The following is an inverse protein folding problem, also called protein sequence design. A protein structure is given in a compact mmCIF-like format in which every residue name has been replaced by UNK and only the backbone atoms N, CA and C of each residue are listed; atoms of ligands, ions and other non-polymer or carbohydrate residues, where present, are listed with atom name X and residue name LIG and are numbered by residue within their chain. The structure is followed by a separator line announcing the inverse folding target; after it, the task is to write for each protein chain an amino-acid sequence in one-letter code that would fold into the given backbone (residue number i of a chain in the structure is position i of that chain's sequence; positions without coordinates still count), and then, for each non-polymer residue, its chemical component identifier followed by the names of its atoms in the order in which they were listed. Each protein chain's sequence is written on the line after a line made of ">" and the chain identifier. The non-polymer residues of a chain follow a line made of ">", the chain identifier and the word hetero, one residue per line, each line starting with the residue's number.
data_IF_599692895816
#
_entry.id   IF_599692895816
#
_cell.length_a   1.000
_cell.length_b   1.000
_cell.length_c   1.000
_cell.angle_alpha   90.00
_cell.angle_beta   90.00
_cell.angle_gamma   90.00
#
_symmetry.space_group_name_H-M   'P 1'
#
loop_
_entity.id
_entity.type
_entity.pdbx_description
1 polymer ?
#
# COMPACT_ATOMS: atom_id res chain seq x y z
N UNK A 1 8.22 -11.57 -4.75
CA UNK A 1 7.66 -10.89 -3.89
C UNK A 1 6.00 -10.18 -3.66
N UNK A 2 6.22 -9.34 -2.29
CA UNK A 2 4.66 -8.86 -1.99
C UNK A 2 3.62 -8.07 -3.43
N UNK A 3 4.96 -7.26 -4.07
CA UNK A 3 5.03 -6.16 -4.64
C UNK A 3 5.64 -6.99 -6.63
N UNK A 4 5.08 -6.86 -7.60
CA UNK A 4 5.60 -6.96 -9.04
C UNK A 4 5.14 -5.60 -10.23
N UNK A 5 6.38 -5.17 -10.80
CA UNK A 5 5.81 -4.58 -11.77
C UNK A 5 6.04 -4.89 -13.17
N UNK A 6 5.00 -4.91 -14.06
CA UNK A 6 5.45 -5.54 -15.50
C UNK A 6 5.24 -4.67 -16.24
N UNK A 7 6.90 -4.38 -16.87
CA UNK A 7 7.03 -3.49 -18.15
C UNK A 7 6.97 -3.63 -19.30
N UNK A 8 5.88 -3.48 -20.71
CA UNK A 8 6.23 -4.58 -21.61
C UNK A 8 6.09 -3.06 -22.51
N UNK A 9 6.87 -2.83 -23.20
CA UNK A 9 7.15 -1.34 -24.68
C UNK A 9 6.61 -2.36 -25.90
N UNK A 10 5.37 -3.03 -25.96
CA UNK A 10 5.58 -4.01 -27.39
C UNK A 10 6.51 -4.32 -28.11
N UNK A 11 8.29 -4.90 -27.76
CA UNK A 11 8.89 -4.85 -28.74
C UNK A 11 9.81 -4.03 -29.40
N UNK A 12 9.15 -2.52 -28.79
CA UNK A 12 9.69 -1.31 -29.38
C UNK A 12 11.42 -1.16 -29.55
N UNK A 13 11.61 -1.49 -28.50
CA UNK A 13 12.91 -1.54 -27.85
C UNK A 13 13.39 -2.45 -26.37
N UNK A 14 14.30 -2.98 -26.78
CA UNK A 14 14.45 -3.83 -25.39
C UNK A 14 15.49 -3.12 -24.23
N UNK A 15 16.27 -1.49 -24.99
CA UNK A 15 16.85 -0.66 -24.31
C UNK A 15 15.81 -0.09 -23.31
N UNK A 16 14.96 0.38 -24.03
CA UNK A 16 13.35 1.18 -23.59
C UNK A 16 13.54 0.42 -22.23
N UNK A 17 13.14 -1.09 -22.46
CA UNK A 17 12.39 -1.67 -21.54
C UNK A 17 13.53 -1.56 -20.28
N UNK A 18 15.07 -2.08 -20.38
CA UNK A 18 16.12 -1.76 -19.24
C UNK A 18 15.89 -0.48 -18.66
N UNK A 19 15.42 0.80 -19.48
CA UNK A 19 16.06 2.06 -18.60
C UNK A 19 14.70 1.95 -17.80
N UNK A 20 13.65 1.59 -18.15
CA UNK A 20 12.19 1.65 -17.37
C UNK A 20 12.31 1.18 -16.51
N UNK A 21 12.45 -0.11 -16.64
CA UNK A 21 12.93 -1.08 -15.19
C UNK A 21 13.63 -0.16 -13.97
N UNK A 22 15.05 0.42 -14.55
CA UNK A 22 15.66 1.01 -13.30
C UNK A 22 15.25 2.03 -12.70
N UNK A 23 14.56 2.95 -13.41
CA UNK A 23 13.66 4.20 -13.08
C UNK A 23 12.45 3.72 -11.87
N UNK A 24 11.43 2.96 -12.40
CA UNK A 24 10.70 2.30 -11.54
C UNK A 24 11.08 1.55 -10.12
N UNK A 25 12.52 1.04 -10.29
CA UNK A 25 12.98 0.11 -9.71
C UNK A 25 13.77 1.32 -8.39
N UNK A 26 13.95 2.63 -8.82
CA UNK A 26 14.33 3.62 -8.48
C UNK A 26 13.17 4.56 -7.35
N UNK A 27 12.35 4.66 -8.42
CA UNK A 27 11.17 5.13 -7.66
C UNK A 27 9.77 4.32 -6.50
N UNK A 28 9.92 2.88 -7.05
CA UNK A 28 8.77 2.33 -6.09
C UNK A 28 9.35 0.94 -5.61
N UNK A 29 10.91 1.47 -4.31
CA UNK A 29 11.71 0.80 -3.87
C UNK A 29 11.60 -0.21 -2.51
N UNK A 30 12.21 -0.61 -1.76
CA UNK A 30 11.45 -1.41 -0.74
C UNK A 30 11.25 -0.61 0.12
N UNK A 31 10.35 0.28 0.54
CA UNK A 31 8.90 0.80 1.09
C UNK A 31 7.91 0.43 0.79
N UNK A 32 7.22 0.51 -0.73
CA UNK A 32 6.43 -0.05 -1.24
C UNK A 32 6.22 -1.85 -0.76
N UNK A 33 7.14 -2.28 -1.11
CA UNK A 33 7.23 -3.54 -0.74
C UNK A 33 6.73 -4.12 0.61
N UNK A 34 7.65 -3.68 1.78
CA UNK A 34 6.90 -3.38 2.84
C UNK A 34 5.54 -3.05 3.01
N UNK A 35 5.22 -1.60 2.88
CA UNK A 35 3.51 -1.37 3.01
C UNK A 35 3.00 -2.20 2.45
N UNK A 36 3.20 -2.80 1.31
CA UNK A 36 2.02 -4.18 0.58
C UNK A 36 1.82 -5.38 2.21
N UNK A 37 3.26 -5.76 2.25
CA UNK A 37 2.90 -6.38 3.45
C UNK A 37 2.12 -6.10 4.51
N UNK A 38 2.54 -5.05 5.18
CA UNK A 38 1.92 -4.57 6.32
C UNK A 38 0.09 -4.26 5.90
N UNK A 39 -0.62 -3.97 4.45
CA UNK A 39 -1.60 -3.96 3.97
C UNK A 39 -2.54 -5.40 3.72
N UNK A 40 -1.38 -6.52 3.74
CA UNK A 40 -2.03 -7.40 3.59
C UNK A 40 -2.19 -8.00 4.65
N UNK A 41 -1.47 -8.20 5.85
CA UNK A 41 -1.51 -8.51 7.38
C UNK A 41 -3.17 -7.95 7.77
N UNK A 42 -3.05 -7.00 7.35
CA UNK A 42 -4.49 -6.09 8.12
C UNK A 42 -6.17 -6.54 7.02
N UNK A 43 -5.66 -6.80 6.02
CA UNK A 43 -6.76 -7.49 4.74
C UNK A 43 -7.67 -8.41 5.06
N UNK A 44 -7.68 -9.50 6.09
CA UNK A 44 -7.68 -10.46 7.08
C UNK A 44 -9.09 -9.55 7.78
N UNK A 45 -8.73 -8.17 8.59
CA UNK A 45 -9.71 -7.92 9.56
C UNK A 45 -10.34 -6.90 8.93
N UNK A 46 -10.29 -6.39 7.84
CA UNK A 46 -11.17 -5.90 6.99
C UNK A 46 -12.01 -6.72 6.26
N UNK A 47 -11.76 -8.02 5.72
CA UNK A 47 -13.11 -8.97 5.69
C UNK A 47 -13.97 -9.41 6.34
N UNK A 48 -13.49 -9.42 7.72
CA UNK A 48 -14.04 -10.05 8.56
C UNK A 48 -15.02 -8.78 9.36
N UNK A 49 -14.52 -7.31 9.33
CA UNK A 49 -15.20 -6.36 10.03
C UNK A 49 -15.79 -5.62 9.36
N UNK A 50 -15.85 -5.41 7.84
CA UNK A 50 -16.17 -4.46 6.78
C UNK A 50 -16.71 -5.29 5.91
N UNK A 51 -18.42 -4.81 6.22
CA UNK A 51 -19.47 -5.68 5.39
C UNK A 51 -19.45 -5.47 3.91
N UNK A 52 -19.30 -4.20 3.05
CA UNK A 52 -18.95 -4.25 1.89
C UNK A 52 -18.07 -4.14 1.42
N UNK A 53 -17.82 -3.84 -0.24
CA UNK A 53 -16.65 -4.00 -0.91
C UNK A 53 -16.17 -2.36 -1.19
N UNK A 54 -17.52 -1.06 -0.72
CA UNK A 54 -17.14 0.23 -0.82
C UNK A 54 -16.77 0.62 0.95
N UNK A 55 -17.36 -0.41 1.80
CA UNK A 55 -16.30 0.23 3.22
C UNK A 55 -15.05 -0.64 3.20
N UNK A 56 -14.39 -1.75 2.50
CA UNK A 56 -13.48 -2.22 2.29
C UNK A 56 -11.95 -1.15 1.35
N UNK A 57 -12.98 -0.53 0.08
CA UNK A 57 -12.18 0.34 -0.74
C UNK A 57 -11.75 1.54 0.52
N UNK A 58 -12.92 2.15 1.15
CA UNK A 58 -12.69 3.09 2.02
C UNK A 58 -11.58 3.53 2.86
N UNK A 59 -11.43 2.05 3.49
CA UNK A 59 -10.33 2.05 4.49
C UNK A 59 -9.15 2.30 3.82
N UNK A 60 -8.45 0.80 2.85
CA UNK A 60 -7.19 1.51 2.23
C UNK A 60 -7.28 2.27 1.70
N UNK A 61 -8.33 2.58 1.06
CA UNK A 61 -7.83 3.94 0.39
C UNK A 61 -7.41 5.65 1.39
N UNK A 62 -8.26 5.34 2.05
CA UNK A 62 -7.43 6.21 3.53
C UNK A 62 -6.62 6.28 4.23
N UNK A 63 -5.43 4.80 4.21
CA UNK A 63 -4.64 4.80 4.81
C UNK A 63 -3.36 4.78 3.63
N UNK A 64 -3.77 4.50 2.52
CA UNK A 64 -3.13 4.91 1.03
C UNK A 64 -2.19 6.64 0.19
N UNK A 65 -3.81 7.03 0.49
CA UNK A 65 -3.54 7.92 0.33
C UNK A 65 -4.71 9.26 1.37
N UNK A 66 -4.12 8.41 2.70
CA UNK A 66 -4.63 9.78 3.68
C UNK A 66 -3.67 10.84 3.76
N UNK A 67 -3.64 11.78 4.94
CA UNK A 67 -2.93 13.25 4.84
C UNK A 67 -1.70 12.65 5.41
N UNK A 68 -1.26 12.02 6.38
CA UNK A 68 0.08 11.40 6.52
C UNK A 68 0.32 10.11 4.97
N UNK A 69 1.54 10.31 4.41
CA UNK A 69 1.93 9.46 3.58
C UNK A 69 3.00 8.57 4.20
N UNK A 70 2.25 7.05 3.96
CA UNK A 70 2.85 6.13 4.86
C UNK A 70 4.23 5.17 3.85
N UNK A 71 4.29 6.00 3.10
CA UNK A 71 5.76 5.69 2.16
C UNK A 71 6.54 6.87 2.51
N UNK A 72 6.24 7.84 3.00
CA UNK A 72 7.06 8.91 3.59
C UNK A 72 7.87 8.65 4.83
N UNK A 73 6.72 7.90 5.41
CA UNK A 73 7.07 7.18 7.05
C UNK A 73 8.01 6.41 7.09
N UNK A 74 7.73 4.84 5.99
CA UNK A 74 8.97 3.72 5.39
C UNK A 74 10.10 4.50 5.47
N UNK A 75 10.14 5.88 4.46
CA UNK A 75 11.21 6.15 3.89
C UNK A 75 11.90 6.71 5.06
N UNK A 76 11.22 7.21 6.17
CA UNK A 76 11.95 7.88 7.45
C UNK A 76 12.16 7.01 8.24
N UNK A 77 11.88 5.62 7.95
CA UNK A 77 12.02 4.44 8.77
C UNK A 77 11.21 4.53 10.03
N UNK A 78 10.15 4.65 10.49
CA UNK A 78 8.99 5.03 11.28
C UNK A 78 7.97 4.56 10.78
N UNK A 79 8.88 3.02 10.80
CA UNK A 79 6.90 1.63 10.98
C UNK A 79 5.96 2.19 11.50
N UNK A 80 6.52 2.64 12.81
CA UNK A 80 5.52 3.03 13.75
C UNK A 80 4.34 3.87 13.61
N UNK A 81 5.06 4.90 13.09
CA UNK A 81 3.58 5.67 12.61
C UNK A 81 3.29 4.93 11.34
N UNK A 82 3.19 4.25 10.52
CA UNK A 82 2.63 3.62 9.35
C UNK A 82 1.54 2.87 10.12
N UNK A 83 2.03 1.64 11.50
CA UNK A 83 1.44 0.82 12.02
C UNK A 83 0.08 1.77 12.94
N UNK A 84 0.48 3.38 13.55
CA UNK A 84 -0.59 3.67 14.37
C UNK A 84 -1.57 4.32 12.62
N UNK A 85 -1.19 4.87 11.65
CA UNK A 85 -2.76 5.26 10.67
C UNK A 85 -3.32 3.71 10.47
N UNK A 86 -2.86 2.45 10.20
CA UNK A 86 -3.53 1.44 10.55
C UNK A 86 -4.52 1.61 11.27
N UNK A 87 -4.05 1.85 12.44
CA UNK A 87 -4.73 1.22 13.79
C UNK A 87 -6.21 2.24 14.08
N UNK A 88 -5.44 3.79 13.54
CA UNK A 88 -6.49 5.13 13.60
C UNK A 88 -7.81 4.61 12.41
N UNK A 89 -7.11 4.03 12.00
CA UNK A 89 -8.36 3.60 10.01
C UNK A 89 -9.26 2.90 10.73
N UNK A 90 -8.38 1.66 11.49
CA UNK A 90 -9.06 0.77 12.01
C UNK A 90 -10.61 0.78 12.81
N UNK A 91 -9.69 1.74 13.80
CA UNK A 91 -11.09 2.47 14.81
C UNK A 91 -12.38 3.09 14.45
N UNK A 92 -11.70 4.19 13.27
CA UNK A 92 -12.93 4.75 12.35
C UNK A 92 -13.54 4.04 11.68
N UNK A 93 -13.29 2.75 11.07
CA UNK A 93 -14.32 1.98 10.52
C UNK A 93 -14.91 1.04 10.83
N UNK A 94 -14.17 0.85 12.49
CA UNK A 94 -15.41 -0.13 13.40
C UNK A 94 -16.59 0.25 13.40
N UNK A 95 -17.42 -1.25 13.09
CA UNK A 95 -18.48 -1.16 13.66
C UNK A 95 -19.19 -0.21 15.26
N UNK A 96 -19.85 0.75 15.01
CA UNK A 96 -20.05 1.18 16.92
C UNK A 96 -20.64 -0.60 17.63
N UNK A 97 -19.85 -0.47 18.59
CA UNK A 97 -20.45 -1.70 19.16
C UNK A 97 -22.05 -1.35 19.86
N UNK A 98 -22.54 -2.86 19.09
CA UNK A 98 -24.35 -2.55 19.53
C UNK A 98 -24.24 -3.09 20.87
#
# INVERSE_FOLDING_TARGET
>A
GPLAIAISPAGASPALAKRMKREIAAQFGEEYAQLAVMLNDVRGWAKGTLPTYQDRKAFFEGIVNGETDPIELLRAGDVEGVRQIIARAQEQHAPAAA
#
